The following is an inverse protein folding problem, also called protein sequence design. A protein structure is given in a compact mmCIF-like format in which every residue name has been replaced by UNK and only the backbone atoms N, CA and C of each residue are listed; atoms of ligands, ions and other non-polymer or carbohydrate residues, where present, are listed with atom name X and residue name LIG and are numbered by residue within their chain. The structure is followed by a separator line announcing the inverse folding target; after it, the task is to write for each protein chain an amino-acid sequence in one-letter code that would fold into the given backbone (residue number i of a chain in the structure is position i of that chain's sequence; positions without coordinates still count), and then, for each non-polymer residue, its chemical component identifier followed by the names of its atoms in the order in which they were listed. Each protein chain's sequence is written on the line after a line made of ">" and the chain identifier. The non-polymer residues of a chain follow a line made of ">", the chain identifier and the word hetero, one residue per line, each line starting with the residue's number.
data_IF_977958549565
#
_entry.id   IF_977958549565
#
_cell.length_a   1.000
_cell.length_b   1.000
_cell.length_c   1.000
_cell.angle_alpha   90.00
_cell.angle_beta   90.00
_cell.angle_gamma   90.00
#
_symmetry.space_group_name_H-M   'P 1'
#
loop_
_entity.id
_entity.type
_entity.pdbx_description
1 polymer ?
#
# COMPACT_ATOMS: atom_id res chain seq x y z
N UNK A 1 1.29 -23.14 -3.21
CA UNK A 1 2.19 -22.97 -3.75
C UNK A 1 3.63 -22.42 -3.93
N UNK A 2 3.72 -21.18 -4.32
CA UNK A 2 5.08 -20.28 -4.46
C UNK A 2 5.65 -20.30 -3.34
N UNK A 3 4.86 -20.32 -1.98
CA UNK A 3 5.54 -19.83 -0.75
C UNK A 3 5.27 -21.84 -0.07
N UNK A 4 5.08 -22.30 -0.19
CA UNK A 4 5.66 -23.68 0.30
C UNK A 4 6.78 -24.26 -0.75
N UNK A 5 6.81 -23.97 -1.94
CA UNK A 5 8.18 -24.24 -2.72
C UNK A 5 9.41 -23.61 -2.21
N UNK A 6 9.27 -22.42 -1.77
CA UNK A 6 10.46 -21.32 -1.52
C UNK A 6 11.02 -22.09 0.20
N UNK A 7 9.43 -22.26 1.29
CA UNK A 7 9.83 -22.66 2.13
C UNK A 7 10.44 -23.98 2.38
N UNK A 8 10.04 -24.79 1.72
CA UNK A 8 10.29 -26.25 1.91
C UNK A 8 12.24 -26.33 1.03
N UNK A 9 12.06 -25.72 0.11
CA UNK A 9 13.24 -26.12 -0.67
C UNK A 9 14.07 -25.55 -0.18
N UNK A 10 13.97 -23.78 0.41
CA UNK A 10 15.53 -23.14 0.97
C UNK A 10 16.06 -22.38 -0.11
N UNK A 11 15.83 -23.18 -1.30
CA UNK A 11 16.51 -22.47 -2.63
C UNK A 11 16.44 -20.92 -2.45
N UNK A 12 17.92 -19.83 -3.44
CA UNK A 12 18.06 -18.84 -3.88
C UNK A 12 16.25 -18.36 -4.70
N UNK A 13 16.17 -17.34 -4.05
CA UNK A 13 14.73 -16.71 -5.47
C UNK A 13 15.48 -15.59 -5.90
N UNK A 14 15.30 -15.70 -7.21
CA UNK A 14 16.29 -14.47 -8.34
C UNK A 14 15.30 -13.34 -7.72
N UNK A 15 15.43 -12.11 -7.88
CA UNK A 15 15.03 -10.72 -8.20
C UNK A 15 13.88 -10.48 -8.63
N UNK A 16 14.19 -11.06 -10.36
CA UNK A 16 12.78 -10.78 -11.15
C UNK A 16 12.07 -12.01 -10.80
N UNK A 17 12.44 -13.51 -10.44
CA UNK A 17 11.15 -13.87 -10.06
C UNK A 17 10.85 -13.49 -8.59
N UNK A 18 11.36 -12.82 -7.75
CA UNK A 18 10.60 -12.30 -6.56
C UNK A 18 9.28 -11.31 -6.87
N UNK A 19 9.91 -10.60 -7.94
CA UNK A 19 8.87 -9.44 -8.30
C UNK A 19 7.75 -10.66 -9.25
N UNK A 20 7.61 -11.45 -10.02
CA UNK A 20 6.98 -12.32 -11.00
C UNK A 20 5.47 -12.73 -9.94
N UNK A 21 5.97 -13.73 -8.53
CA UNK A 21 5.49 -13.84 -8.19
C UNK A 21 4.72 -13.22 -6.95
N UNK A 22 5.11 -11.80 -7.01
CA UNK A 22 4.47 -10.99 -6.02
C UNK A 22 4.97 -11.00 -4.67
N UNK A 23 6.22 -11.41 -4.41
CA UNK A 23 6.83 -11.08 -3.02
C UNK A 23 7.59 -9.92 -3.11
N UNK A 24 8.14 -9.61 -4.31
CA UNK A 24 8.71 -7.86 -4.43
C UNK A 24 7.94 -7.14 -4.88
N UNK A 25 7.69 -5.85 -4.24
CA UNK A 25 6.45 -5.20 -5.39
C UNK A 25 7.48 -4.40 -6.63
N UNK A 26 8.69 -4.04 -5.92
CA UNK A 26 9.78 -3.82 -7.61
C UNK A 26 10.88 -4.27 -7.54
N UNK A 27 11.57 -4.37 -8.56
CA UNK A 27 13.55 -4.54 -8.32
C UNK A 27 13.67 -3.23 -9.34
N UNK A 28 14.64 -2.95 -8.40
CA UNK A 28 16.17 -1.92 -9.19
C UNK A 28 17.37 -2.45 -9.00
N UNK A 29 17.82 -2.00 -9.61
CA UNK A 29 19.14 -1.96 -10.38
C UNK A 29 20.29 -1.26 -9.35
N UNK A 30 21.22 -2.01 -8.66
CA UNK A 30 21.86 -1.27 -7.48
C UNK A 30 23.09 -1.15 -8.36
N UNK A 31 23.43 -1.16 -8.93
CA UNK A 31 24.46 -0.94 -9.55
C UNK A 31 24.76 0.21 -10.66
N UNK A 32 25.71 1.14 -10.52
CA UNK A 32 26.94 0.91 -10.00
C UNK A 32 26.43 1.76 -8.52
N UNK A 33 25.68 2.17 -8.28
CA UNK A 33 24.71 3.34 -6.89
C UNK A 33 24.16 2.25 -6.39
N UNK A 34 25.70 1.98 -5.09
CA UNK A 34 24.62 0.99 -3.85
C UNK A 34 23.14 1.20 -3.01
N UNK A 35 22.79 3.05 -3.08
CA UNK A 35 21.50 3.70 -2.49
C UNK A 35 20.52 3.47 -3.36
N UNK A 36 20.40 2.64 -4.36
CA UNK A 36 19.31 2.74 -5.44
C UNK A 36 18.42 2.20 -4.90
N UNK A 37 18.23 1.15 -3.97
CA UNK A 37 17.37 0.58 -3.24
C UNK A 37 16.86 1.25 -2.72
N UNK A 38 17.79 1.81 -1.40
CA UNK A 38 17.04 3.28 -0.10
C UNK A 38 16.20 4.32 -0.64
N UNK A 39 16.83 4.99 -2.22
CA UNK A 39 16.32 5.74 -2.43
C UNK A 39 14.84 5.39 -3.37
N UNK A 40 14.85 4.16 -4.06
CA UNK A 40 13.23 3.97 -4.02
C UNK A 40 12.76 3.54 -3.16
N UNK A 41 12.64 2.98 -1.63
CA UNK A 41 12.11 2.72 -1.07
C UNK A 41 11.62 3.89 -0.33
N UNK A 42 12.20 5.13 0.04
CA UNK A 42 12.15 6.32 0.47
C UNK A 42 11.14 6.81 -0.17
N UNK A 43 11.68 6.90 -1.32
CA UNK A 43 10.64 7.54 -2.85
C UNK A 43 9.22 7.34 -2.64
N UNK A 44 9.02 6.05 -2.35
CA UNK A 44 7.46 5.58 -1.83
C UNK A 44 7.14 5.76 -0.89
N UNK A 45 7.91 5.54 0.15
CA UNK A 45 7.61 5.93 1.71
C UNK A 45 6.73 7.34 2.10
N UNK A 46 7.93 8.26 0.41
CA UNK A 46 7.63 9.81 0.86
C UNK A 46 5.74 10.19 0.14
N UNK A 47 5.74 9.02 -0.94
CA UNK A 47 4.51 9.20 -1.66
C UNK A 47 3.16 8.99 -1.09
N UNK A 48 3.24 8.09 -0.08
CA UNK A 48 2.92 7.16 0.98
C UNK A 48 2.34 8.45 1.93
N UNK A 49 3.47 8.94 2.37
CA UNK A 49 3.24 9.69 3.99
C UNK A 49 2.51 11.20 3.10
N UNK A 50 2.84 11.49 2.03
CA UNK A 50 2.48 12.69 1.12
C UNK A 50 0.53 12.46 0.97
N UNK A 51 0.27 11.36 1.30
CA UNK A 51 -1.15 10.99 0.90
C UNK A 51 -1.91 11.47 2.17
N UNK A 52 -3.50 11.01 2.00
CA UNK A 52 -4.24 11.14 3.17
C UNK A 52 -4.32 10.75 4.51
N UNK A 53 -4.16 11.13 5.29
CA UNK A 53 -3.15 10.35 6.49
C UNK A 53 -3.89 9.44 7.55
N UNK A 54 -5.13 9.87 7.39
CA UNK A 54 -6.12 9.24 8.15
C UNK A 54 -6.69 8.09 7.62
N UNK A 55 -7.27 8.19 5.43
CA UNK A 55 -7.62 6.96 5.13
C UNK A 55 -6.39 5.83 5.13
N UNK A 56 -4.85 6.47 4.72
CA UNK A 56 -3.84 5.45 4.71
C UNK A 56 -3.79 4.31 5.96
N UNK A 57 -4.12 5.06 7.15
CA UNK A 57 -3.96 4.40 8.52
C UNK A 57 -5.64 3.08 8.36
N UNK A 58 -6.45 3.78 8.16
CA UNK A 58 -7.92 3.23 8.02
C UNK A 58 -7.57 1.65 6.82
N UNK A 59 -6.73 2.31 6.01
CA UNK A 59 -6.37 1.30 5.08
C UNK A 59 -5.79 0.33 5.28
N UNK A 60 -4.36 0.58 5.41
CA UNK A 60 -3.55 -0.28 6.66
C UNK A 60 -4.16 -1.22 7.87
N UNK A 61 -5.15 -0.39 8.79
CA UNK A 61 -5.84 -1.34 9.71
C UNK A 61 -6.60 -2.67 8.75
N UNK A 62 -7.12 -2.19 7.72
CA UNK A 62 -8.67 -2.84 6.98
C UNK A 62 -7.75 -4.28 6.72
N UNK A 63 -6.65 -4.01 5.50
CA UNK A 63 -5.65 -4.91 4.79
C UNK A 63 -5.28 -5.76 6.07
N UNK A 64 -5.48 -5.67 7.41
CA UNK A 64 -4.84 -6.56 8.31
C UNK A 64 -5.65 -7.11 9.02
N UNK A 65 -6.99 -6.68 8.81
CA UNK A 65 -8.15 -7.41 9.47
C UNK A 65 -8.87 -7.86 8.90
N UNK A 66 -8.73 -7.94 7.64
CA UNK A 66 -9.84 -8.60 6.41
C UNK A 66 -8.98 -10.26 6.03
N UNK A 67 -7.84 -10.54 6.90
CA UNK A 67 -7.01 -11.25 6.23
C UNK A 67 -7.56 -12.61 7.43
N UNK A 68 -8.08 -12.37 8.27
CA UNK A 68 -8.58 -13.25 9.28
C UNK A 68 -10.43 -13.36 9.30
N UNK A 69 -10.95 -12.40 8.69
CA UNK A 69 -12.18 -12.36 8.26
C UNK A 69 -12.92 -12.88 7.12
N UNK A 70 -14.31 -13.70 7.27
CA UNK A 70 -14.83 -13.64 6.50
C UNK A 70 -15.46 -13.07 6.01
N UNK A 71 -15.46 -13.22 4.26
CA UNK A 71 -16.21 -12.06 3.10
C UNK A 71 -17.06 -11.42 3.21
N UNK A 72 -18.55 -11.68 3.81
CA UNK A 72 -19.35 -10.72 4.32
C UNK A 72 -19.20 -9.81 5.54
N UNK A 73 -18.00 -10.38 6.47
CA UNK A 73 -17.79 -9.63 7.84
C UNK A 73 -17.05 -8.66 6.98
N UNK A 74 -15.85 -8.65 6.51
CA UNK A 74 -14.99 -8.13 5.30
C UNK A 74 -15.67 -6.75 4.94
N UNK A 75 -16.84 -6.85 3.77
CA UNK A 75 -17.51 -6.03 2.91
C UNK A 75 -18.14 -5.22 4.28
N UNK A 76 -18.45 -5.50 5.37
CA UNK A 76 -19.59 -4.52 6.28
C UNK A 76 -17.99 -3.85 6.85
N UNK A 77 -17.10 -4.54 7.43
CA UNK A 77 -16.10 -3.67 8.33
C UNK A 77 -15.43 -2.34 6.75
N UNK A 78 -15.39 -2.78 5.66
CA UNK A 78 -15.38 -1.79 5.22
C UNK A 78 -16.09 -0.56 5.02
N UNK A 79 -17.60 -1.11 4.49
CA UNK A 79 -18.45 -0.11 4.71
C UNK A 79 -18.10 1.00 5.68
N UNK A 80 -17.72 0.36 6.87
CA UNK A 80 -17.89 1.29 7.93
C UNK A 80 -16.81 1.95 7.96
N UNK A 81 -15.48 1.54 7.53
CA UNK A 81 -14.03 2.10 7.52
C UNK A 81 -14.15 3.02 6.35
N UNK A 82 -15.02 2.97 5.54
CA UNK A 82 -15.14 3.95 3.92
C UNK A 82 -16.41 5.05 4.80
N UNK A 83 -17.29 4.67 5.66
CA UNK A 83 -18.29 5.72 6.28
C UNK A 83 -17.18 6.44 7.22
N UNK A 84 -16.52 6.03 7.94
CA UNK A 84 -15.40 7.34 8.65
C UNK A 84 -14.96 7.84 7.80
N UNK A 85 -13.86 7.15 6.58
CA UNK A 85 -13.19 8.22 5.93
C UNK A 85 -14.07 9.30 5.12
N UNK A 86 -15.04 8.80 4.34
CA UNK A 86 -16.10 9.93 4.13
C UNK A 86 -16.81 11.11 5.28
N UNK A 87 -17.07 10.98 6.25
CA UNK A 87 -16.65 12.07 7.19
C UNK A 87 -15.42 13.09 7.88
N UNK A 88 -14.58 12.14 7.22
CA UNK A 88 -13.51 13.15 7.57
C UNK A 88 -13.32 14.39 6.72
N UNK A 89 -12.41 15.54 7.36
CA UNK A 89 -12.60 16.93 6.33
C UNK A 89 -11.33 16.51 5.18
N UNK A 90 -11.10 15.36 5.01
CA UNK A 90 -10.14 14.99 3.90
C UNK A 90 -10.54 14.89 2.31
N UNK A 91 -12.01 14.25 3.21
CA UNK A 91 -12.83 13.80 2.03
C UNK A 91 -13.14 14.85 0.94
N UNK A 92 -13.61 15.98 1.82
CA UNK A 92 -14.15 17.32 1.33
C UNK A 92 -13.14 17.91 0.81
N UNK A 93 -11.62 17.97 1.09
CA UNK A 93 -10.88 18.46 0.43
C UNK A 93 -10.28 17.65 -0.81
N UNK A 94 -10.15 16.64 -0.54
CA UNK A 94 -10.48 15.60 -2.00
C UNK A 94 -11.33 15.92 -3.04
N UNK A 95 -12.66 15.89 -2.65
CA UNK A 95 -13.29 16.56 -3.86
C UNK A 95 -13.20 18.26 -4.24
N UNK A 96 -12.90 18.75 -3.42
CA UNK A 96 -12.43 20.57 -3.92
C UNK A 96 -11.45 20.51 -4.27
N UNK A 97 -10.39 19.68 -4.27
CA UNK A 97 -8.78 20.01 -5.07
C UNK A 97 -9.08 19.32 -6.38
N UNK A 98 -9.88 18.06 -7.12
CA UNK A 98 -10.28 17.68 -7.86
C UNK A 98 -11.10 18.91 -8.69
N UNK A 99 -12.23 19.30 -8.30
CA UNK A 99 -12.97 20.52 -9.06
C UNK A 99 -12.34 21.70 -9.58
N UNK A 100 -11.54 22.02 -8.49
CA UNK A 100 -10.16 22.97 -8.43
C UNK A 100 -9.07 22.62 -9.57
N UNK A 101 -8.97 21.51 -10.03
CA UNK A 101 -7.93 20.65 -10.69
C UNK A 101 -6.58 20.99 -9.93
N UNK A 102 -6.11 21.56 -8.41
CA UNK A 102 -5.02 21.38 -7.71
C UNK A 102 -4.76 19.99 -7.15
N UNK A 103 -3.56 20.30 -6.45
CA UNK A 103 -3.56 19.26 -5.21
C UNK A 103 -3.75 19.34 -3.97
N UNK A 104 -4.74 17.98 -3.29
CA UNK A 104 -5.56 18.15 -1.95
C UNK A 104 -4.02 18.77 -0.86
N UNK A 105 -4.43 19.30 -0.05
CA UNK A 105 -3.86 19.79 1.35
C UNK A 105 -4.30 18.73 2.28
N UNK A 106 -3.87 17.90 2.81
CA UNK A 106 -4.16 16.44 3.65
C UNK A 106 -3.94 17.19 5.12
N UNK A 107 -4.85 16.97 6.15
CA UNK A 107 -4.66 17.13 7.59
C UNK A 107 -4.45 16.36 8.67
#
# INVERSE_FOLDING_TARGET
>A
GNASEILLLGDRVPADRCLQIGLANRVVVDEPDRDAVDRAAFELAARVAAGPHFANRMTKTMLQQELEMGFTDAIEAEAQAQTLCMQHPDFQEADRARQDKRAPRWR
#
